data_IF_222433361862
#
_entry.id   IF_222433361862
#
_cell.length_a   1.000
_cell.length_b   1.000
_cell.length_c   1.000
_cell.angle_alpha   90.00
_cell.angle_beta   90.00
_cell.angle_gamma   90.00
#
_symmetry.space_group_name_H-M   'P 1'
#
loop_
_entity.id
_entity.type
_entity.pdbx_description
1 polymer ?
#
# COMPACT_ATOMS: atom_id res chain seq x y z
N UNK A 1 4.64 34.66 21.52
CA UNK A 1 3.35 33.87 21.13
C UNK A 1 3.19 32.68 20.36
N UNK A 2 3.18 31.83 21.02
CA UNK A 2 3.27 30.06 20.33
C UNK A 2 2.25 29.84 18.86
N UNK A 3 3.02 29.49 18.08
CA UNK A 3 2.08 29.88 17.23
C UNK A 3 1.58 27.99 17.32
N UNK A 4 0.56 27.27 17.13
CA UNK A 4 -0.18 26.07 16.86
C UNK A 4 0.61 25.70 16.34
N UNK A 5 1.19 24.59 16.10
CA UNK A 5 1.77 23.51 14.72
C UNK A 5 0.53 22.95 14.03
N UNK A 6 0.19 22.85 12.61
CA UNK A 6 -0.89 22.08 12.15
C UNK A 6 -0.73 21.04 12.38
N UNK A 7 -1.85 20.56 12.84
CA UNK A 7 -2.21 18.70 13.11
C UNK A 7 -2.18 18.44 11.50
N UNK A 8 -0.63 18.40 11.56
CA UNK A 8 -0.84 17.03 10.41
C UNK A 8 -1.34 15.59 10.55
N UNK A 9 -2.53 15.49 10.58
CA UNK A 9 -3.78 14.48 10.84
C UNK A 9 -3.53 14.04 9.59
N UNK A 10 -3.12 12.84 8.71
CA UNK A 10 -3.33 12.67 6.88
C UNK A 10 -4.58 12.49 7.11
N UNK A 11 -4.90 13.50 5.79
CA UNK A 11 -6.06 13.43 5.77
C UNK A 11 -6.66 12.20 5.27
N UNK A 12 -8.33 12.18 4.81
CA UNK A 12 -8.86 10.73 4.40
C UNK A 12 -8.20 11.03 3.07
N UNK A 13 -8.01 9.48 2.89
CA UNK A 13 -7.50 8.99 1.52
C UNK A 13 -8.07 9.02 0.53
N UNK A 14 -7.84 9.36 -0.33
CA UNK A 14 -9.15 9.89 -1.36
C UNK A 14 -9.86 8.57 -1.70
N UNK A 15 -10.99 8.80 -2.21
CA UNK A 15 -12.22 8.00 -1.98
C UNK A 15 -11.42 6.70 -3.08
N UNK A 16 -10.67 6.57 -3.86
CA UNK A 16 -10.21 5.41 -4.98
C UNK A 16 -9.37 4.50 -4.41
N UNK A 17 -8.80 4.60 -3.07
CA UNK A 17 -7.73 4.12 -2.53
C UNK A 17 -8.32 3.29 -0.75
N UNK A 18 -8.38 2.22 -0.99
CA UNK A 18 -8.16 1.73 -0.11
C UNK A 18 -7.08 1.03 0.84
N UNK A 19 -7.74 1.09 2.36
CA UNK A 19 -6.52 0.58 2.97
C UNK A 19 -6.47 -1.02 3.32
N UNK A 20 -5.27 -1.85 2.92
CA UNK A 20 -5.06 -2.90 2.64
C UNK A 20 -4.37 -3.21 3.89
N UNK A 21 -4.53 -4.44 4.24
CA UNK A 21 -3.24 -5.26 4.83
C UNK A 21 -2.47 -5.98 4.19
N UNK A 22 -1.30 -5.48 4.12
CA UNK A 22 0.16 -5.95 3.10
C UNK A 22 0.68 -6.98 3.39
N UNK A 23 0.74 -8.56 3.54
CA UNK A 23 1.45 -9.59 3.93
C UNK A 23 2.17 -9.90 2.55
N UNK A 24 2.45 -11.44 3.02
CA UNK A 24 3.10 -12.54 1.88
C UNK A 24 2.01 -12.98 0.74
N UNK A 25 0.87 -13.02 1.08
CA UNK A 25 -0.03 -13.39 0.48
C UNK A 25 -0.63 -12.49 -0.30
N UNK A 26 -0.65 -11.05 0.55
CA UNK A 26 -2.04 -10.01 -0.21
C UNK A 26 -1.27 -8.91 -1.20
N UNK A 27 0.17 -9.23 -0.89
CA UNK A 27 0.94 -8.37 -1.93
C UNK A 27 0.63 -7.87 -3.39
N UNK A 28 0.58 -7.00 -3.92
CA UNK A 28 0.30 -7.07 -5.25
C UNK A 28 1.29 -6.05 -6.08
N UNK A 29 1.74 -6.03 -7.07
CA UNK A 29 1.94 -4.70 -7.93
C UNK A 29 0.57 -3.46 -7.66
N UNK A 30 1.54 -2.58 -8.15
CA UNK A 30 0.68 -1.60 -8.15
C UNK A 30 0.06 -0.76 -6.71
N UNK A 31 0.04 -1.15 -5.42
CA UNK A 31 -0.16 -1.36 -4.41
C UNK A 31 0.97 -0.29 -3.54
N UNK A 32 0.59 0.73 -3.03
CA UNK A 32 1.53 1.47 -1.97
C UNK A 32 1.88 1.50 -0.69
N UNK A 33 3.08 1.23 -0.85
CA UNK A 33 3.11 1.30 0.95
C UNK A 33 3.82 3.04 1.72
N UNK A 34 4.02 2.85 2.87
CA UNK A 34 4.72 4.21 3.33
C UNK A 34 5.99 3.82 3.75
N UNK A 35 7.15 4.44 3.33
CA UNK A 35 8.42 4.17 3.76
C UNK A 35 8.80 5.17 3.94
N UNK A 36 9.44 5.36 5.26
CA UNK A 36 10.06 6.78 5.98
C UNK A 36 9.19 7.66 5.96
N UNK A 37 7.44 7.65 5.84
CA UNK A 37 6.94 8.39 5.41
C UNK A 37 6.46 9.12 4.02
N UNK A 38 7.31 8.14 3.22
CA UNK A 38 7.39 8.85 1.63
C UNK A 38 6.35 7.27 1.08
N UNK A 39 5.21 7.60 -0.01
CA UNK A 39 4.24 6.63 -0.12
C UNK A 39 5.42 6.31 -1.55
N UNK A 40 5.69 4.78 -1.52
CA UNK A 40 6.17 4.37 -2.61
C UNK A 40 5.62 3.08 -3.39
N UNK A 41 5.37 3.23 -4.33
CA UNK A 41 4.98 2.02 -5.63
C UNK A 41 5.48 0.53 -5.34
N UNK A 42 4.56 -0.15 -5.50
CA UNK A 42 5.68 -1.64 -5.71
C UNK A 42 5.22 -1.76 -7.03
N UNK A 43 6.73 -1.96 -7.92
CA UNK A 43 6.89 -2.55 -9.21
C UNK A 43 7.13 -3.79 -8.86
N UNK A 44 7.36 -4.86 -8.58
CA UNK A 44 7.52 -6.25 -8.95
C UNK A 44 7.32 -7.04 -7.53
N UNK A 45 6.79 -7.89 -7.45
CA UNK A 45 6.78 -8.85 -5.87
C UNK A 45 7.09 -10.47 -6.22
N UNK A 46 7.95 -10.80 -5.92
CA UNK A 46 8.81 -11.93 -6.27
C UNK A 46 8.40 -12.59 -4.72
N UNK A 47 8.12 -13.82 -4.86
CA UNK A 47 7.78 -14.97 -4.16
C UNK A 47 8.60 -15.84 -3.61
N UNK A 48 9.08 -16.51 -2.67
CA UNK A 48 9.64 -17.48 -2.66
C UNK A 48 9.53 -18.39 -1.29
N UNK A 49 9.77 -19.63 -1.05
CA UNK A 49 9.36 -20.18 0.27
C UNK A 49 9.63 -19.83 1.42
N UNK A 50 10.98 -18.45 1.46
CA UNK A 50 10.79 -18.21 2.67
C UNK A 50 10.04 -16.71 2.80
N UNK A 51 10.05 -16.29 1.82
CA UNK A 51 9.34 -14.88 1.61
C UNK A 51 8.74 -14.47 0.70
N UNK A 52 8.37 -13.10 0.47
CA UNK A 52 8.24 -11.94 -0.56
C UNK A 52 9.24 -10.75 -0.35
N UNK A 53 9.57 -11.19 -1.71
CA UNK A 53 10.44 -9.56 -2.10
C UNK A 53 9.60 -8.55 -2.63
N UNK A 54 9.64 -7.51 -2.56
CA UNK A 54 9.40 -6.01 -3.19
C UNK A 54 10.03 -5.22 -3.43
N UNK A 55 9.86 -5.07 -5.13
CA UNK A 55 10.87 -4.17 -5.17
C UNK A 55 9.68 -2.92 -5.33
N UNK A 56 10.72 -1.57 -4.76
CA UNK A 56 9.79 -0.46 -4.84
C UNK A 56 10.26 0.57 -6.27
N UNK A 57 9.31 1.66 -6.35
CA UNK A 57 9.89 2.36 -6.97
C UNK A 57 11.55 3.13 -6.80
N UNK A 58 11.72 4.08 -7.35
CA UNK A 58 13.50 4.66 -6.42
C UNK A 58 14.65 3.23 -6.64
N UNK A 59 14.00 1.93 -7.18
CA UNK A 59 15.10 1.09 -6.76
C UNK A 59 15.00 0.39 -5.13
N UNK A 60 14.18 0.72 -4.11
CA UNK A 60 14.14 0.12 -3.16
C UNK A 60 13.42 -1.10 -3.21
N UNK A 61 13.90 -2.06 -1.70
CA UNK A 61 13.57 -2.98 -1.41
C UNK A 61 12.94 -3.45 0.14
N UNK A 62 11.89 -3.81 0.29
CA UNK A 62 11.43 -4.83 0.60
C UNK A 62 11.44 -6.26 0.99
N UNK A 63 11.44 -7.03 2.20
CA UNK A 63 11.33 -8.38 2.38
C UNK A 63 10.04 -8.98 3.71
N UNK A 64 9.35 -9.20 3.20
CA UNK A 64 8.15 -9.46 3.61
C UNK A 64 8.66 -11.38 4.42
N UNK A 65 8.52 -11.12 5.55
CA UNK A 65 8.44 -12.79 6.44
C UNK A 65 6.53 -13.31 6.95
N UNK A 66 6.85 -14.49 7.22
CA UNK A 66 5.51 -14.77 7.87
C UNK A 66 4.99 -14.15 8.89
N UNK A 67 5.85 -13.14 9.41
CA UNK A 67 4.95 -12.00 10.54
C UNK A 67 5.25 -10.88 10.41
N UNK A 68 5.63 -10.37 9.06
CA UNK A 68 5.39 -9.37 8.66
C UNK A 68 3.94 -8.77 8.19
N UNK A 69 3.26 -7.58 8.64
CA UNK A 69 2.29 -7.12 7.93
C UNK A 69 2.35 -5.34 8.39
N UNK A 70 2.18 -5.58 7.08
CA UNK A 70 2.50 -3.61 6.68
C UNK A 70 1.05 -3.26 6.55
N UNK A 71 0.88 -1.77 6.66
CA UNK A 71 -0.72 -1.20 5.55
C UNK A 71 -0.24 -0.42 4.31
N UNK A 72 -0.75 -0.80 3.69
CA UNK A 72 -0.66 -0.69 2.30
C UNK A 72 -1.87 0.05 1.75
N UNK A 73 -1.72 0.85 0.32
CA UNK A 73 -2.99 1.19 -0.55
C UNK A 73 -3.12 0.77 -1.34
N UNK A 74 -4.20 0.47 -1.89
CA UNK A 74 -4.59 0.19 -3.59
C UNK A 74 -5.50 0.58 -3.88
N UNK A 75 -5.86 0.96 -4.98
CA UNK A 75 -6.90 1.02 -5.77
C UNK A 75 -8.12 0.62 -5.71
N UNK A 76 -9.03 1.01 -5.49
CA UNK A 76 -10.41 0.05 -5.40
C UNK A 76 -10.63 0.30 -6.67
N UNK A 77 -11.34 -1.22 -6.79
CA UNK A 77 -11.62 -1.54 -8.29
C UNK A 77 -12.78 -1.04 -8.62
N UNK A 78 -12.87 0.18 -8.94
CA UNK A 78 -14.16 0.76 -9.70
C UNK A 78 -14.60 -0.31 -10.45
N UNK A 79 -15.87 -0.91 -10.36
CA UNK A 79 -16.07 -2.02 -11.30
C UNK A 79 -17.00 -1.23 -12.51
N UNK A 80 -16.33 -0.99 -13.50
CA UNK A 80 -16.32 -0.15 -14.61
C UNK A 80 -17.86 -0.65 -15.07
N UNK A 81 -18.37 -2.02 -14.93
CA UNK A 81 -20.00 -2.83 -15.37
C UNK A 81 -20.71 -2.76 -14.43
N UNK A 82 -20.96 -1.32 -13.35
CA UNK A 82 -21.97 -2.07 -11.90
C UNK A 82 -22.55 -3.03 -12.18
N UNK A 83 -22.22 -4.06 -11.96
CA UNK A 83 -23.27 -5.39 -12.54
C UNK A 83 -24.49 -5.31 -12.05
N UNK A 84 -25.69 -4.82 -12.78
CA UNK A 84 -27.09 -4.55 -11.75
C UNK A 84 -27.69 -5.91 -12.61
N UNK A 85 -27.62 -6.56 -11.40
CA UNK A 85 -28.49 -7.48 -10.67
C UNK A 85 -29.34 -7.05 -10.19
N UNK A 86 -30.28 -7.01 -11.06
CA UNK A 86 -32.14 -7.39 -10.80
C UNK A 86 -32.94 -6.38 -11.50
#
# INVERSE_FOLDING_TARGET
MNHPEPDRSPGPLPDHLQTVSLTRTTARVEDRVIIGGVPMRIVDVVRTHTGVRLDLEEGERLWLTTRTRLTAFREADIDPFGSRAR
#
